data_IF_379790555933
#
_entry.id   IF_379790555933
#
_cell.length_a   1.000
_cell.length_b   1.000
_cell.length_c   1.000
_cell.angle_alpha   90.00
_cell.angle_beta   90.00
_cell.angle_gamma   90.00
#
_symmetry.space_group_name_H-M   'P 1'
#
loop_
_entity.id
_entity.type
_entity.pdbx_description
1 polymer ?
#
# COMPACT_ATOMS: atom_id res chain seq x y z
N UNK A 1 5.09 59.47 -3.92
CA UNK A 1 5.59 59.16 -5.54
C UNK A 1 5.37 58.39 -5.80
N UNK A 2 4.64 57.95 -6.98
CA UNK A 2 4.81 56.36 -7.84
C UNK A 2 6.08 56.20 -8.66
N UNK A 3 6.46 55.14 -8.95
CA UNK A 3 7.48 54.74 -9.36
C UNK A 3 7.47 54.72 -10.67
N UNK A 4 7.90 55.55 -11.72
CA UNK A 4 7.93 55.81 -13.10
C UNK A 4 8.01 54.21 -14.32
N UNK A 5 8.46 53.11 -13.56
CA UNK A 5 8.78 51.77 -14.44
C UNK A 5 8.07 50.69 -14.28
N UNK A 6 6.24 51.06 -13.57
CA UNK A 6 5.61 49.98 -14.32
C UNK A 6 5.09 49.84 -15.30
N UNK A 7 6.12 49.77 -16.50
CA UNK A 7 5.34 49.18 -17.94
C UNK A 7 4.88 48.26 -18.05
N UNK A 8 3.80 47.71 -18.69
CA UNK A 8 2.96 46.96 -18.91
C UNK A 8 3.74 45.56 -19.20
N UNK A 9 4.24 44.35 -18.96
CA UNK A 9 4.84 43.66 -19.81
C UNK A 9 3.19 42.56 -20.35
N UNK A 10 3.25 43.07 -21.77
CA UNK A 10 2.41 42.16 -22.41
C UNK A 10 3.39 41.12 -22.97
N UNK A 11 3.00 39.61 -22.51
CA UNK A 11 3.37 38.79 -23.59
C UNK A 11 1.80 38.17 -23.98
N UNK A 12 1.84 38.28 -25.71
CA UNK A 12 0.78 38.08 -26.73
C UNK A 12 -0.62 39.01 -26.87
N UNK A 13 0.16 40.12 -26.22
CA UNK A 13 -1.07 40.99 -25.98
C UNK A 13 -2.50 41.15 -25.27
N UNK A 14 -2.21 40.17 -24.10
CA UNK A 14 -2.97 40.10 -23.22
C UNK A 14 -2.39 40.72 -22.12
N UNK A 15 -2.86 42.21 -21.23
CA UNK A 15 -2.61 42.13 -20.42
C UNK A 15 -3.15 41.30 -18.81
N UNK A 16 -2.00 40.94 -18.64
CA UNK A 16 -2.02 40.41 -17.47
C UNK A 16 -2.28 41.21 -16.15
N UNK A 17 -3.25 40.77 -15.06
CA UNK A 17 -3.59 41.83 -14.07
C UNK A 17 -2.08 41.83 -13.05
N UNK A 18 -1.22 42.95 -12.97
CA UNK A 18 0.48 42.72 -12.39
C UNK A 18 -0.56 42.66 -11.11
N UNK A 19 0.14 41.39 -10.09
CA UNK A 19 -0.13 41.31 -8.54
C UNK A 19 0.74 42.47 -8.02
N UNK A 20 -0.09 43.27 -7.24
CA UNK A 20 0.33 44.75 -6.32
C UNK A 20 0.97 43.47 -5.45
N UNK A 21 2.09 44.23 -4.21
CA UNK A 21 2.38 43.91 -3.54
C UNK A 21 1.61 42.74 -2.26
N UNK A 22 0.50 43.25 -2.06
CA UNK A 22 -0.51 42.93 -1.31
C UNK A 22 -1.20 41.45 -2.02
N UNK A 23 -1.53 41.10 -3.41
CA UNK A 23 -1.95 40.26 -4.38
C UNK A 23 -0.79 39.29 -4.09
N UNK A 24 0.77 39.74 -3.89
CA UNK A 24 1.90 38.82 -4.26
C UNK A 24 2.05 37.96 -2.49
N UNK A 25 1.78 38.88 -1.73
CA UNK A 25 1.37 38.23 -0.57
C UNK A 25 0.64 37.41 -0.62
N UNK A 26 -0.64 37.42 -0.40
CA UNK A 26 -1.96 36.15 -0.64
C UNK A 26 -1.65 35.56 -1.51
N UNK A 27 -1.19 35.46 -2.54
CA UNK A 27 -0.59 34.07 -3.51
C UNK A 27 0.52 33.60 -2.78
N UNK A 28 1.46 34.00 -2.65
CA UNK A 28 2.15 33.09 -1.94
C UNK A 28 1.81 32.70 -0.51
N UNK A 29 0.97 33.00 0.24
CA UNK A 29 0.22 32.64 1.32
C UNK A 29 -0.48 31.19 0.71
N UNK A 30 -1.66 31.35 -0.09
CA UNK A 30 -2.10 30.31 -0.87
C UNK A 30 -1.87 29.40 -1.23
N UNK A 31 0.02 29.55 -1.88
CA UNK A 31 0.33 28.35 -2.57
C UNK A 31 0.97 27.62 -1.56
N UNK A 32 1.79 28.46 -0.26
CA UNK A 32 2.24 28.04 0.91
C UNK A 32 1.41 26.79 1.27
N UNK A 33 -0.06 27.33 1.46
CA UNK A 33 -1.29 26.53 2.55
C UNK A 33 -1.59 25.36 1.36
N UNK A 34 -1.79 25.45 0.15
CA UNK A 34 -2.09 24.66 -0.70
C UNK A 34 -0.64 23.23 -0.96
N UNK A 35 0.77 24.00 -0.48
CA UNK A 35 1.81 23.22 -0.59
C UNK A 35 1.44 22.21 0.60
N UNK A 36 1.59 22.80 1.75
CA UNK A 36 1.43 22.20 3.58
C UNK A 36 0.50 21.45 3.49
N UNK A 37 -1.17 21.33 2.69
CA UNK A 37 -1.78 20.24 2.35
C UNK A 37 -1.88 19.51 1.70
N UNK A 38 -0.79 19.87 0.44
CA UNK A 38 -0.52 18.50 -0.13
C UNK A 38 0.28 17.49 0.51
N UNK A 39 1.29 17.96 0.97
CA UNK A 39 2.55 17.13 1.87
C UNK A 39 1.44 16.46 3.29
N UNK A 40 0.66 17.06 4.24
CA UNK A 40 0.38 16.20 5.08
C UNK A 40 -0.45 15.52 4.24
N UNK A 41 -0.96 15.34 3.14
CA UNK A 41 -2.01 14.77 2.49
C UNK A 41 -1.58 13.42 2.25
N UNK A 42 0.15 13.73 1.76
CA UNK A 42 1.33 12.72 1.17
C UNK A 42 1.81 12.45 2.44
N UNK A 43 2.15 12.44 3.34
CA UNK A 43 2.48 12.14 4.53
C UNK A 43 1.26 11.02 5.43
N UNK A 44 0.08 11.58 5.64
CA UNK A 44 -0.85 10.59 6.24
C UNK A 44 -1.10 8.85 5.15
N UNK A 45 -1.00 9.54 4.11
CA UNK A 45 -1.37 8.36 2.94
C UNK A 45 -0.03 7.57 2.84
N UNK A 46 1.12 8.33 3.07
CA UNK A 46 2.02 7.11 3.04
C UNK A 46 2.35 6.11 4.17
N UNK A 47 1.93 6.74 5.45
CA UNK A 47 2.13 5.87 6.75
C UNK A 47 1.18 4.75 6.56
N UNK A 48 0.23 5.10 6.22
CA UNK A 48 -1.56 4.25 5.43
C UNK A 48 -0.51 2.90 4.69
N UNK A 49 -0.15 3.46 3.44
CA UNK A 49 0.39 2.64 2.78
C UNK A 49 0.99 1.46 3.45
N UNK A 50 2.35 1.67 4.12
CA UNK A 50 3.52 1.32 5.38
C UNK A 50 3.22 0.64 5.57
N UNK A 51 1.48 0.92 6.31
CA UNK A 51 1.28 -0.44 7.21
C UNK A 51 0.63 -1.38 6.35
N UNK A 52 -0.33 -0.69 5.39
CA UNK A 52 -0.82 -2.18 4.50
C UNK A 52 -0.28 -2.58 3.65
N UNK A 53 1.08 -2.19 3.02
CA UNK A 53 2.45 -3.14 2.68
C UNK A 53 3.00 -4.37 3.50
N UNK A 54 3.13 -4.09 5.20
CA UNK A 54 3.66 -5.13 5.91
C UNK A 54 2.41 -5.77 6.28
N UNK A 55 1.25 -5.48 6.35
CA UNK A 55 0.27 -6.46 6.86
C UNK A 55 0.23 -7.42 5.50
N UNK A 56 0.21 -7.12 4.13
CA UNK A 56 0.57 -8.31 3.16
C UNK A 56 2.02 -9.00 3.13
N UNK A 57 3.01 -7.78 3.79
CA UNK A 57 4.12 -9.48 3.93
C UNK A 57 3.97 -9.79 4.61
N UNK A 58 3.15 -9.86 5.96
CA UNK A 58 3.09 -10.69 6.67
C UNK A 58 2.33 -12.11 6.51
N UNK A 59 1.17 -12.01 5.46
CA UNK A 59 0.77 -12.73 5.07
C UNK A 59 1.64 -13.60 3.87
N UNK A 60 2.44 -12.99 3.12
CA UNK A 60 3.46 -13.73 2.40
C UNK A 60 4.44 -14.43 2.90
N UNK A 61 4.72 -13.74 4.24
CA UNK A 61 5.52 -14.76 4.91
C UNK A 61 5.16 -15.80 5.64
N UNK A 62 4.17 -15.63 6.07
CA UNK A 62 3.22 -16.91 6.06
C UNK A 62 2.80 -17.89 5.53
N UNK A 63 2.17 -17.93 4.08
CA UNK A 63 2.27 -18.72 2.70
C UNK A 63 3.46 -18.81 2.52
N UNK A 64 5.02 -18.97 2.91
CA UNK A 64 5.85 -19.10 2.05
C UNK A 64 6.71 -19.99 3.61
N UNK A 65 5.99 -19.76 4.44
CA UNK A 65 6.57 -20.70 5.82
C UNK A 65 5.86 -22.21 5.44
N UNK A 66 4.58 -21.85 5.17
CA UNK A 66 3.91 -23.15 4.62
C UNK A 66 4.53 -23.88 3.87
N UNK A 67 4.96 -23.40 2.80
CA UNK A 67 5.35 -24.29 1.61
C UNK A 67 6.55 -24.29 1.85
N UNK A 68 7.36 -24.04 2.65
CA UNK A 68 9.06 -24.12 3.13
C UNK A 68 8.37 -25.49 3.65
N UNK A 69 7.77 -25.65 4.63
CA UNK A 69 6.40 -27.16 5.57
C UNK A 69 6.66 -27.89 4.79
N UNK A 70 5.68 -27.95 3.89
CA UNK A 70 5.30 -28.80 2.44
C UNK A 70 6.14 -29.31 2.03
N UNK A 71 7.03 -28.55 1.29
CA UNK A 71 8.59 -28.84 0.46
C UNK A 71 9.13 -30.12 1.34
N UNK A 72 9.72 -29.55 3.12
CA UNK A 72 10.32 -30.31 3.95
C UNK A 72 9.71 -31.93 3.87
N UNK A 73 8.54 -31.70 3.85
CA UNK A 73 7.64 -33.40 4.20
C UNK A 73 7.70 -33.73 3.01
N UNK A 74 8.30 -33.17 1.81
CA UNK A 74 7.56 -34.15 0.55
C UNK A 74 6.74 -34.49 -0.25
N UNK A 75 5.96 -33.32 0.22
CA UNK A 75 4.10 -33.59 -0.19
C UNK A 75 3.98 -32.76 -1.43
N UNK A 76 3.67 -33.16 -2.23
CA UNK A 76 3.40 -32.69 -3.96
C UNK A 76 2.34 -31.90 -3.46
N UNK A 77 1.88 -30.50 -4.71
CA UNK A 77 0.77 -29.86 -4.95
C UNK A 77 -0.21 -30.84 -5.21
N UNK A 78 0.27 -31.79 -6.04
CA UNK A 78 -0.99 -32.98 -6.36
C UNK A 78 -1.59 -33.79 -5.29
N UNK A 79 -0.52 -33.83 -4.48
CA UNK A 79 -1.26 -34.55 -3.13
C UNK A 79 -1.47 -34.09 -2.17
N UNK A 80 -1.74 -32.39 -2.03
CA UNK A 80 -2.02 -31.41 -1.05
C UNK A 80 -3.73 -31.00 -1.93
N UNK A 81 -3.79 -31.39 -3.24
CA UNK A 81 -4.92 -31.27 -3.79
C UNK A 81 -5.91 -32.67 -3.34
N UNK A 82 -5.14 -33.45 -3.75
CA UNK A 82 -6.28 -34.30 -3.09
C UNK A 82 -6.48 -34.39 -1.01
N UNK A 83 -5.34 -33.66 -0.51
CA UNK A 83 -5.85 -33.69 1.10
C UNK A 83 -6.73 -32.61 1.52
N UNK A 84 -7.03 -31.47 0.49
CA UNK A 84 -7.33 -30.10 0.84
C UNK A 84 -8.37 -29.56 -0.01
N UNK A 85 -8.87 -30.62 -0.84
CA UNK A 85 -9.44 -30.53 -2.39
C UNK A 85 -9.48 -29.05 -2.61
N UNK A 86 -8.33 -28.31 -2.59
CA UNK A 86 -7.76 -27.03 -3.57
C UNK A 86 -6.72 -27.26 -4.47
N UNK A 87 -7.49 -26.44 -5.94
CA UNK A 87 -6.66 -27.63 -7.05
C UNK A 87 -5.54 -26.91 -7.19
N UNK A 88 -4.68 -28.11 -7.64
CA UNK A 88 -3.02 -27.80 -7.84
C UNK A 88 -3.17 -26.60 -8.25
N UNK A 89 -3.47 -25.72 -9.38
CA UNK A 89 -3.22 -24.39 -10.09
C UNK A 89 -3.75 -23.66 -8.86
N UNK A 90 -4.45 -23.61 -7.94
CA UNK A 90 -4.77 -22.83 -6.65
C UNK A 90 -3.71 -22.68 -5.81
N UNK A 91 -3.06 -23.87 -5.54
CA UNK A 91 -2.39 -23.82 -4.73
C UNK A 91 -1.01 -23.61 -4.85
N UNK A 92 -0.72 -23.74 -6.44
CA UNK A 92 0.42 -23.18 -7.36
C UNK A 92 0.57 -21.26 -7.45
N UNK A 93 -0.71 -20.98 -7.29
CA UNK A 93 -0.31 -19.19 -7.27
C UNK A 93 -0.62 -18.88 -6.02
N UNK A 94 -1.06 -19.53 -4.65
CA UNK A 94 -0.89 -19.24 -3.75
C UNK A 94 0.44 -19.01 -3.01
N UNK A 95 1.23 -20.14 -3.53
CA UNK A 95 2.96 -20.35 -2.95
C UNK A 95 3.78 -19.24 -3.96
N UNK A 96 3.29 -18.76 -5.34
CA UNK A 96 3.89 -18.01 -6.01
C UNK A 96 3.61 -16.20 -5.84
N UNK A 97 2.79 -16.27 -5.46
CA UNK A 97 1.77 -14.66 -5.67
C UNK A 97 3.28 -14.09 -4.64
N UNK A 98 3.31 -12.83 -5.47
CA UNK A 98 3.71 -11.76 -4.79
C UNK A 98 3.17 -10.73 -3.16
N UNK A 99 1.59 -10.73 -3.72
CA UNK A 99 1.18 -10.55 -2.34
C UNK A 99 -0.28 -11.45 -2.07
N UNK A 100 -0.11 -12.67 -1.81
CA UNK A 100 -1.35 -13.71 -1.81
C UNK A 100 -2.31 -13.26 -1.02
N UNK A 101 -3.64 -13.60 -1.04
CA UNK A 101 -4.78 -13.04 -0.42
C UNK A 101 -5.40 -14.40 0.39
N UNK A 102 -4.84 -15.21 0.83
CA UNK A 102 -6.17 -16.50 1.48
C UNK A 102 -6.67 -16.27 2.19
N UNK A 103 -8.13 -17.26 2.65
CA UNK A 103 -8.74 -17.14 3.50
C UNK A 103 -8.07 -17.66 4.92
N UNK A 104 -8.80 -17.71 6.59
CA UNK A 104 -8.16 -18.57 7.45
C UNK A 104 -8.12 -19.91 6.84
N UNK A 105 -9.73 -20.35 5.94
CA UNK A 105 -9.86 -21.33 5.89
C UNK A 105 -8.98 -22.08 5.58
N UNK A 106 -8.50 -21.83 4.17
CA UNK A 106 -7.29 -22.50 3.50
C UNK A 106 -5.59 -22.36 3.89
N UNK A 107 -5.42 -21.28 4.71
CA UNK A 107 -4.25 -21.98 5.41
C UNK A 107 -4.75 -22.75 6.81
N UNK A 108 -5.62 -23.11 7.38
CA UNK A 108 -5.99 -23.97 8.08
C UNK A 108 -5.76 -25.23 7.58
N UNK A 109 -6.94 -25.74 6.41
CA UNK A 109 -6.76 -27.12 5.58
C UNK A 109 -4.97 -27.38 5.05
N UNK A 110 -4.15 -26.19 4.39
CA UNK A 110 -3.08 -26.75 4.31
C UNK A 110 -1.93 -26.87 5.18
N UNK A 111 -2.21 -25.95 6.23
CA UNK A 111 -1.28 -26.45 7.53
C UNK A 111 -1.84 -28.33 7.60
N UNK A 112 -3.29 -28.54 7.83
CA UNK A 112 -3.76 -29.55 8.51
C UNK A 112 -3.33 -30.87 7.47
N UNK A 113 -3.17 -30.40 5.90
CA UNK A 113 -2.76 -31.23 5.00
C UNK A 113 -1.23 -31.70 5.26
N UNK A 114 -0.40 -30.82 5.75
CA UNK A 114 1.07 -31.01 6.18
C UNK A 114 1.33 -31.16 7.45
N UNK A 115 0.39 -32.03 8.34
CA UNK A 115 0.68 -32.32 9.50
C UNK A 115 1.12 -31.27 10.39
N UNK A 116 0.72 -29.84 9.80
CA UNK A 116 1.19 -28.65 10.87
C UNK A 116 -0.06 -28.21 11.39
N UNK A 117 -0.34 -27.30 12.72
CA UNK A 117 -1.33 -26.63 13.66
C UNK A 117 -1.24 -24.93 12.90
N UNK A 118 -2.34 -24.44 12.67
CA UNK A 118 -2.34 -22.93 12.84
C UNK A 118 -3.32 -22.62 13.85
N UNK A 119 -2.62 -21.59 14.73
CA UNK A 119 -3.31 -21.07 15.79
C UNK A 119 -3.13 -19.71 15.99
N UNK A 120 -4.33 -19.35 16.17
CA UNK A 120 -4.64 -17.58 16.00
C UNK A 120 -5.85 -17.57 17.11
N UNK A 121 -4.75 -16.43 18.11
CA UNK A 121 -5.70 -15.46 19.08
C UNK A 121 -5.94 -13.84 18.77
N UNK A 122 -7.23 -13.51 19.92
CA UNK A 122 -6.92 -12.18 19.54
C UNK A 122 -7.17 -11.56 21.07
N UNK A 123 -6.24 -10.47 20.64
CA UNK A 123 -5.82 -9.89 21.75
C UNK A 123 -5.90 -7.97 21.39
N UNK A 124 -6.17 -7.66 22.45
CA UNK A 124 -6.56 -6.39 22.78
C UNK A 124 -5.56 -5.00 21.94
N UNK A 125 -5.59 -4.83 21.08
CA UNK A 125 -4.53 -3.93 20.75
C UNK A 125 -5.24 -2.58 21.37
N UNK A 126 -4.14 -1.67 22.36
CA UNK A 126 -3.90 -0.48 21.95
C UNK A 126 -3.41 0.07 21.00
N UNK A 127 -3.88 1.17 20.50
CA UNK A 127 -3.51 2.14 19.07
C UNK A 127 -2.18 2.93 19.75
#
# INVERSE_FOLDING_TARGET
MLNPDDKQRTIGGKAYPQMNAEQRASYQQAVAEELAGREENVRATRQVAERLLKERERVADLVAELKAAREAAGVSLSEMEERTGILKSALSRLENAKSPNPTLATLHRYAAAIGRQLEWSVELHTP
#
